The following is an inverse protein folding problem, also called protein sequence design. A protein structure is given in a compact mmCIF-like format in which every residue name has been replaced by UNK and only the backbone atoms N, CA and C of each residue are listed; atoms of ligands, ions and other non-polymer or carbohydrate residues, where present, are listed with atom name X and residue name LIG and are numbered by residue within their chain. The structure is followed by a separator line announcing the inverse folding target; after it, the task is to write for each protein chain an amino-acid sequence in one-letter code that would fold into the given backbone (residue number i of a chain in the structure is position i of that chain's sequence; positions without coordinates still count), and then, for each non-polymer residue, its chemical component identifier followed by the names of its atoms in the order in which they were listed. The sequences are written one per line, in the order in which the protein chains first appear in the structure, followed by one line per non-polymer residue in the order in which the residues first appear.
data_IF_538877441531
#
_entry.id   IF_538877441531
#
_cell.length_a   1.000
_cell.length_b   1.000
_cell.length_c   1.000
_cell.angle_alpha   90.00
_cell.angle_beta   90.00
_cell.angle_gamma   90.00
#
_symmetry.space_group_name_H-M   'P 1'
#
loop_
_entity.id
_entity.type
_entity.pdbx_description
1 polymer ?
#
# COMPACT_ATOMS: atom_id res chain seq x y z
N UNK A 1 -20.69 1.37 -22.52
CA UNK A 1 -20.43 1.85 -21.90
C UNK A 1 -19.89 1.92 -20.86
N UNK A 2 -19.05 1.36 -20.37
CA UNK A 2 -18.38 0.70 -20.12
C UNK A 2 -16.36 0.91 -20.37
N UNK A 3 -16.72 1.89 -21.66
CA UNK A 3 -15.47 1.79 -22.74
C UNK A 3 -14.37 2.51 -21.62
N UNK A 4 -14.97 3.36 -20.87
CA UNK A 4 -14.20 4.36 -20.15
C UNK A 4 -13.61 3.59 -18.86
N UNK A 5 -13.96 2.80 -18.02
CA UNK A 5 -13.37 2.86 -16.91
C UNK A 5 -12.31 1.54 -17.28
N UNK A 6 -12.31 0.95 -18.53
CA UNK A 6 -11.41 0.11 -18.84
C UNK A 6 -9.88 1.28 -18.79
N UNK A 7 -9.84 1.99 -19.05
CA UNK A 7 -8.61 3.01 -19.21
C UNK A 7 -8.16 3.79 -18.03
N UNK A 8 -9.28 3.70 -17.23
CA UNK A 8 -9.06 4.92 -16.41
C UNK A 8 -9.54 3.99 -14.74
N UNK A 9 -8.32 4.31 -14.09
CA UNK A 9 -8.21 3.57 -12.54
C UNK A 9 -9.95 4.04 -12.01
N UNK A 10 -10.46 3.14 -11.63
CA UNK A 10 -11.97 3.83 -10.90
C UNK A 10 -11.89 4.55 -9.67
N UNK A 11 -12.80 5.04 -9.09
CA UNK A 11 -13.04 5.65 -8.10
C UNK A 11 -12.20 4.75 -6.88
N UNK A 12 -13.05 3.80 -6.93
CA UNK A 12 -12.77 2.50 -5.92
C UNK A 12 -10.97 1.88 -5.96
N UNK A 13 -10.94 1.80 -7.19
CA UNK A 13 -9.61 1.24 -7.29
C UNK A 13 -8.80 2.47 -7.12
N UNK A 14 -9.13 3.73 -6.37
CA UNK A 14 -7.95 5.12 -6.70
C UNK A 14 -8.04 5.02 -4.91
N UNK A 15 -9.21 4.37 -4.05
CA UNK A 15 -9.38 4.22 -2.87
C UNK A 15 -8.50 2.81 -2.20
N UNK A 16 -8.38 2.09 -2.81
CA UNK A 16 -8.04 0.59 -2.35
C UNK A 16 -6.23 0.97 -2.57
N UNK A 17 -5.78 1.94 -3.59
CA UNK A 17 -4.26 2.25 -3.65
C UNK A 17 -4.07 3.37 -2.75
N UNK A 18 -5.13 4.54 -2.05
CA UNK A 18 -4.91 5.09 -1.07
C UNK A 18 -4.77 4.34 0.17
N UNK A 19 -5.68 2.99 0.44
CA UNK A 19 -5.79 2.58 2.08
C UNK A 19 -4.33 1.82 1.58
N UNK A 20 -4.28 1.37 0.83
CA UNK A 20 -2.57 0.51 0.72
C UNK A 20 -1.54 1.55 1.07
N UNK A 21 -1.58 2.78 0.49
CA UNK A 21 -0.66 3.81 1.19
C UNK A 21 -0.67 4.29 2.51
N UNK A 22 -1.66 4.43 3.05
CA UNK A 22 -1.58 4.71 4.41
C UNK A 22 -1.50 3.40 5.20
N UNK A 23 -1.72 2.04 5.07
CA UNK A 23 -1.42 1.08 5.85
C UNK A 23 0.81 1.11 5.98
N UNK A 24 0.92 1.10 4.82
CA UNK A 24 2.50 1.32 4.76
C UNK A 24 2.59 2.45 5.02
N UNK A 25 2.66 3.76 5.80
CA UNK A 25 2.82 4.84 5.76
C UNK A 25 2.61 4.45 7.86
N UNK A 26 1.43 3.22 7.95
CA UNK A 26 1.43 3.71 9.50
C UNK A 26 1.92 2.48 9.88
N UNK A 27 2.12 1.38 9.48
CA UNK A 27 3.31 0.00 9.59
C UNK A 27 4.66 0.71 9.83
N UNK A 28 5.12 2.17 8.86
CA UNK A 28 6.07 2.47 9.38
C UNK A 28 6.45 2.99 11.02
N UNK A 29 5.41 3.83 11.13
CA UNK A 29 5.00 4.27 12.27
C UNK A 29 5.15 3.74 13.25
N UNK A 30 4.45 2.81 13.59
CA UNK A 30 4.29 1.98 14.52
C UNK A 30 5.33 0.95 14.31
N UNK A 31 6.26 1.33 13.53
CA UNK A 31 7.77 0.29 13.65
C UNK A 31 8.80 0.93 15.03
N UNK A 32 8.74 2.08 14.28
CA UNK A 32 8.97 3.64 15.13
C UNK A 32 8.88 3.19 16.66
N UNK A 33 7.24 3.33 17.05
CA UNK A 33 7.14 3.50 18.40
C UNK A 33 7.33 2.00 19.01
N UNK A 34 7.66 1.27 18.19
CA UNK A 34 7.74 -0.55 18.87
C UNK A 34 9.30 -0.33 19.07
N UNK A 35 9.94 0.30 18.63
CA UNK A 35 11.40 0.56 18.76
C UNK A 35 11.82 1.40 20.01
N UNK A 36 11.13 2.24 19.81
CA UNK A 36 10.79 3.45 21.52
C UNK A 36 10.90 2.27 22.59
N UNK A 37 9.90 1.70 22.05
CA UNK A 37 9.31 1.10 23.64
C UNK A 37 10.05 -0.14 24.12
N UNK A 38 11.41 -0.49 23.11
CA UNK A 38 12.14 -1.40 23.00
C UNK A 38 11.55 -2.72 23.24
N UNK A 39 9.93 -3.16 22.22
CA UNK A 39 9.55 -4.17 22.04
C UNK A 39 9.81 -4.75 20.59
N UNK A 40 11.01 -5.14 20.97
CA UNK A 40 12.00 -5.99 20.06
C UNK A 40 11.41 -7.41 19.18
N UNK A 41 10.50 -8.27 19.92
CA UNK A 41 9.65 -8.95 19.16
C UNK A 41 8.91 -8.48 18.36
N UNK A 42 8.19 -7.77 19.08
CA UNK A 42 6.94 -7.44 18.26
C UNK A 42 7.46 -5.90 17.38
N UNK A 43 8.51 -5.48 16.77
CA UNK A 43 9.03 -4.49 15.99
C UNK A 43 9.07 -5.53 15.05
N UNK A 44 10.22 -6.69 15.42
CA UNK A 44 10.41 -7.74 14.04
C UNK A 44 9.28 -7.91 13.62
N UNK A 45 8.01 -8.11 13.76
CA UNK A 45 6.70 -8.54 13.39
C UNK A 45 6.25 -7.32 12.39
N UNK A 46 6.44 -6.21 13.25
CA UNK A 46 6.15 -5.11 12.41
C UNK A 46 6.59 -4.87 11.47
N UNK A 47 8.18 -4.91 11.15
CA UNK A 47 9.12 -4.81 10.25
C UNK A 47 8.82 -5.73 9.03
N UNK A 48 8.26 -6.77 9.19
CA UNK A 48 7.55 -7.84 8.26
C UNK A 48 6.08 -7.23 7.63
N UNK A 49 5.52 -6.76 8.65
CA UNK A 49 4.18 -6.03 8.38
C UNK A 49 4.55 -5.60 7.18
N UNK A 50 5.65 -4.41 7.56
CA UNK A 50 5.98 -3.05 6.77
C UNK A 50 6.49 -2.98 5.24
N UNK A 51 7.40 -4.24 5.30
CA UNK A 51 7.41 -4.90 3.99
C UNK A 51 6.79 -5.60 3.13
N UNK A 52 5.25 -5.92 3.63
CA UNK A 52 4.95 -6.67 3.03
C UNK A 52 3.33 -5.72 2.30
N UNK A 53 3.31 -4.69 3.73
CA UNK A 53 2.53 -3.86 3.07
C UNK A 53 3.25 -2.99 1.94
N UNK A 54 4.07 -2.54 1.92
CA UNK A 54 5.09 -1.83 0.86
C UNK A 54 4.73 -2.80 -0.50
N UNK A 55 5.53 -4.04 -0.44
CA UNK A 55 5.20 -4.84 -1.35
C UNK A 55 3.85 -5.05 -2.07
N UNK A 56 2.34 -5.04 -1.40
CA UNK A 56 1.01 -4.59 -1.63
C UNK A 56 0.79 -3.40 -2.48
N UNK A 57 1.52 -2.51 -1.69
CA UNK A 57 1.17 -1.13 -2.42
C UNK A 57 2.14 -1.16 -4.22
N UNK A 58 3.31 -1.37 -3.73
CA UNK A 58 3.74 -1.70 -5.11
C UNK A 58 3.24 -2.09 -6.38
N UNK A 59 2.54 -3.42 -5.88
CA UNK A 59 1.83 -4.51 -7.00
C UNK A 59 0.77 -3.65 -7.25
N UNK A 60 -0.39 -3.15 -6.51
CA UNK A 60 -1.37 -2.92 -6.42
C UNK A 60 -1.11 -1.73 -7.64
N UNK A 61 0.16 -0.18 -7.19
CA UNK A 61 -0.15 0.61 -7.93
C UNK A 61 0.47 0.00 -9.13
N UNK A 62 1.52 -0.59 -9.62
CA UNK A 62 2.00 -1.13 -10.89
C UNK A 62 1.05 -1.78 -11.93
N UNK A 63 -0.08 -2.88 -10.88
CA UNK A 63 -1.29 -3.19 -11.86
C UNK A 63 -2.19 -1.77 -12.22
N UNK A 64 -2.52 -0.99 -11.41
CA UNK A 64 -3.31 0.07 -11.48
C UNK A 64 -2.64 0.51 -12.50
N UNK A 65 -1.40 0.78 -12.60
CA UNK A 65 -0.88 2.08 -13.92
C UNK A 65 -1.00 1.39 -14.80
N UNK A 66 -0.85 -0.30 -15.20
CA UNK A 66 -1.04 -0.76 -16.61
C UNK A 66 -1.97 -0.73 -16.89
N UNK A 67 -3.38 0.28 -16.25
CA UNK A 67 -4.11 0.41 -17.49
C UNK A 67 -4.14 1.77 -17.81
N UNK A 68 -3.31 2.59 -16.99
CA UNK A 68 -3.35 4.36 -17.46
C UNK A 68 -2.18 4.14 -18.40
N UNK A 69 -1.29 3.43 -18.50
CA UNK A 69 -0.04 3.56 -19.64
C UNK A 69 -0.68 3.53 -21.17
N UNK A 70 -1.85 2.76 -21.35
CA UNK A 70 -2.38 2.33 -22.65
C UNK A 70 -3.12 4.15 -23.28
N UNK A 71 -3.01 4.97 -22.17
CA UNK A 71 -3.31 5.77 -22.60
C UNK A 71 -2.34 6.83 -23.31
#
# INVERSE_FOLDING_TARGET
MTWSTDAVITKQQKTALNMAKFIQAQSLLLLEKLNELDLDTEADLCEKLHEDAEQLFRTLAVRLNDFQEDL
#
